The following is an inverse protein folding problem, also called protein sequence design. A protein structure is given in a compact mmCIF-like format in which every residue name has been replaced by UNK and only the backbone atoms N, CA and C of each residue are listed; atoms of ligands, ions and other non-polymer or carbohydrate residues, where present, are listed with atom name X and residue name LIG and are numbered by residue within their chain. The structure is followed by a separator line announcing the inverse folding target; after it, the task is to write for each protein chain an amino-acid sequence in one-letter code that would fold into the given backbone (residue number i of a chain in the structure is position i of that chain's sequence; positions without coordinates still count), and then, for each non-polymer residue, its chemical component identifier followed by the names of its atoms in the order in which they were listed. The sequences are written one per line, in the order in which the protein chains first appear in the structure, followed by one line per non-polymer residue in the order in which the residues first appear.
data_IF_660409304205
#
_entry.id   IF_660409304205
#
_cell.length_a   1.000
_cell.length_b   1.000
_cell.length_c   1.000
_cell.angle_alpha   90.00
_cell.angle_beta   90.00
_cell.angle_gamma   90.00
#
_symmetry.space_group_name_H-M   'P 1'
#
loop_
_entity.id
_entity.type
_entity.pdbx_description
1 polymer ?
#
# COMPACT_ATOMS: atom_id res chain seq x y z
N UNK A 1 -24.79 -23.15 -5.34
CA UNK A 1 -23.78 -22.24 -4.33
C UNK A 1 -23.53 -20.61 -5.40
N UNK A 2 -23.49 -19.90 -4.66
CA UNK A 2 -23.40 -18.55 -5.29
C UNK A 2 -22.24 -18.30 -4.12
N UNK A 3 -21.35 -17.79 -5.34
CA UNK A 3 -20.01 -17.63 -5.19
C UNK A 3 -20.21 -15.61 -4.54
N UNK A 4 -20.28 -15.73 -3.18
CA UNK A 4 -20.43 -14.38 -2.92
C UNK A 4 -19.13 -13.65 -2.89
N UNK A 5 -18.96 -12.92 -3.61
CA UNK A 5 -18.23 -11.59 -4.26
C UNK A 5 -17.07 -11.55 -3.18
N UNK A 6 -16.11 -11.56 -3.25
CA UNK A 6 -14.90 -10.93 -2.31
C UNK A 6 -15.24 -9.84 -1.25
N UNK A 7 -15.40 -9.62 -0.43
CA UNK A 7 -15.90 -8.25 0.04
C UNK A 7 -14.42 -7.31 0.11
N UNK A 8 -14.65 -6.14 -0.45
CA UNK A 8 -13.27 -5.03 0.23
C UNK A 8 -13.35 -5.37 1.76
N UNK A 9 -12.01 -4.91 2.13
CA UNK A 9 -11.69 -5.04 3.66
C UNK A 9 -11.96 -3.58 3.88
N UNK A 10 -12.91 -4.10 4.62
CA UNK A 10 -13.28 -2.32 6.27
C UNK A 10 -12.54 -1.84 6.71
N UNK A 11 -11.23 -0.91 6.83
CA UNK A 11 -10.59 -0.40 7.77
C UNK A 11 -11.16 0.79 8.46
N UNK A 12 -10.99 1.04 9.50
CA UNK A 12 -11.40 2.01 10.70
C UNK A 12 -10.07 1.91 11.64
N UNK A 13 -10.19 3.35 11.01
CA UNK A 13 -8.76 4.38 12.44
C UNK A 13 -9.79 4.52 13.49
N UNK A 14 -8.47 4.16 14.40
CA UNK A 14 -9.59 4.35 15.91
C UNK A 14 -8.08 5.80 16.45
N UNK A 15 -8.51 6.12 17.33
CA UNK A 15 -8.07 7.45 17.59
C UNK A 15 -7.39 7.28 18.69
N UNK A 16 -6.14 7.43 19.14
CA UNK A 16 -5.85 7.45 20.51
C UNK A 16 -4.94 8.28 20.80
N UNK A 17 -5.44 10.21 20.05
CA UNK A 17 -5.27 11.18 20.53
C UNK A 17 -5.63 11.82 22.16
N UNK A 18 -5.34 12.23 22.66
CA UNK A 18 -5.81 13.02 23.66
C UNK A 18 -7.13 14.16 23.42
N UNK A 19 -7.43 14.83 24.09
CA UNK A 19 -7.94 15.90 24.16
C UNK A 19 -6.96 17.15 23.65
N UNK A 20 -7.62 18.14 22.48
CA UNK A 20 -7.03 19.15 22.18
C UNK A 20 -5.51 19.04 21.40
N UNK A 21 -5.66 17.81 20.89
CA UNK A 21 -4.29 17.21 20.21
C UNK A 21 -4.86 16.31 19.15
N UNK A 22 -3.65 15.77 18.27
CA UNK A 22 -3.79 15.24 16.89
C UNK A 22 -4.94 15.33 16.40
N UNK A 23 -5.57 14.00 16.23
CA UNK A 23 -7.20 14.19 15.55
C UNK A 23 -8.25 14.60 16.27
N UNK A 24 -7.94 15.21 17.49
CA UNK A 24 -9.00 16.17 18.24
C UNK A 24 -8.56 17.79 18.38
N UNK A 25 -7.44 18.14 17.42
CA UNK A 25 -7.01 19.64 17.32
C UNK A 25 -7.83 20.27 16.90
N UNK A 26 -8.41 21.03 17.88
CA UNK A 26 -9.36 21.97 17.40
C UNK A 26 -9.13 23.68 16.81
N UNK A 27 -7.72 23.70 16.62
CA UNK A 27 -7.33 24.77 15.38
C UNK A 27 -8.25 24.90 14.55
N UNK A 28 -8.79 26.80 14.22
CA UNK A 28 -9.36 26.54 12.88
C UNK A 28 -8.49 25.84 11.78
N UNK A 29 -9.05 25.72 10.74
CA UNK A 29 -8.41 25.19 9.65
C UNK A 29 -9.58 25.68 8.36
N UNK A 30 -8.51 25.96 7.08
CA UNK A 30 -9.31 25.91 5.70
C UNK A 30 -9.49 24.99 4.84
N UNK A 31 -10.15 24.44 4.53
CA UNK A 31 -10.73 23.33 3.81
C UNK A 31 -9.45 23.25 2.09
N UNK A 32 -8.53 22.50 1.76
CA UNK A 32 -7.48 22.30 1.27
C UNK A 32 -7.33 20.64 -0.06
N UNK A 33 -7.62 21.11 -1.05
CA UNK A 33 -6.71 19.81 -1.91
C UNK A 33 -8.20 19.03 -1.59
N UNK A 34 -9.34 19.10 -1.79
CA UNK A 34 -10.59 18.44 -1.48
C UNK A 34 -10.91 17.73 0.05
N UNK A 35 -10.46 18.31 1.16
CA UNK A 35 -10.17 18.04 2.18
C UNK A 35 -11.21 19.01 3.10
N UNK A 36 -12.07 18.90 2.97
CA UNK A 36 -13.23 20.31 4.10
C UNK A 36 -13.70 19.80 5.14
N UNK A 37 -12.59 19.61 5.95
CA UNK A 37 -12.21 19.52 7.45
C UNK A 37 -12.12 20.66 7.60
N UNK A 38 -12.94 21.48 8.69
CA UNK A 38 -12.67 23.01 9.42
C UNK A 38 -11.87 22.99 10.64
N UNK A 39 -10.90 22.04 11.23
CA UNK A 39 -10.03 22.08 12.20
C UNK A 39 -8.76 21.42 11.93
N UNK A 40 -8.00 21.41 12.56
CA UNK A 40 -6.22 20.25 12.22
C UNK A 40 -6.62 18.78 12.19
N UNK A 41 -7.57 18.94 13.43
CA UNK A 41 -7.62 17.24 14.16
C UNK A 41 -9.07 16.97 12.90
N UNK A 42 -9.86 17.65 12.37
CA UNK A 42 -11.12 17.53 11.43
C UNK A 42 -9.92 16.65 9.43
N UNK A 43 -8.93 17.87 9.56
CA UNK A 43 -8.37 17.59 8.58
C UNK A 43 -7.73 15.79 8.40
N UNK A 44 -6.82 15.98 9.38
CA UNK A 44 -6.03 14.62 10.13
C UNK A 44 -6.74 13.37 9.77
N UNK A 45 -8.08 13.62 10.56
CA UNK A 45 -8.98 12.68 10.49
C UNK A 45 -9.32 11.60 8.70
N UNK A 46 -9.30 12.45 7.91
CA UNK A 46 -9.95 12.64 6.79
C UNK A 46 -9.20 12.49 6.38
N UNK A 47 -8.00 12.76 5.99
CA UNK A 47 -6.98 11.85 5.39
C UNK A 47 -6.62 10.69 5.95
N UNK A 48 -6.65 10.20 6.86
CA UNK A 48 -6.64 8.43 7.13
C UNK A 48 -7.73 8.07 6.63
N UNK A 49 -9.16 8.56 6.65
CA UNK A 49 -10.31 8.01 5.98
C UNK A 49 -10.09 8.28 5.00
N UNK A 50 -9.69 8.76 4.28
CA UNK A 50 -9.05 8.49 2.76
C UNK A 50 -8.16 7.86 2.26
N UNK A 51 -6.83 7.48 2.98
CA UNK A 51 -5.92 6.38 3.46
C UNK A 51 -6.55 5.26 2.82
N UNK A 52 -7.84 4.41 4.60
CA UNK A 52 -8.46 3.72 4.54
C UNK A 52 -8.86 3.17 3.59
N UNK A 53 -9.83 4.28 3.12
CA UNK A 53 -10.74 3.98 1.68
C UNK A 53 -9.64 3.31 0.37
N UNK A 54 -8.37 4.06 0.12
CA UNK A 54 -7.81 3.35 -0.61
C UNK A 54 -7.38 2.00 -0.58
N UNK A 55 -6.80 1.82 0.48
CA UNK A 55 -5.62 0.42 0.63
C UNK A 55 -7.63 -0.46 1.07
N UNK A 56 -8.47 -0.37 1.51
CA UNK A 56 -9.59 -0.96 1.91
C UNK A 56 -10.27 -1.57 0.48
N UNK A 57 -10.30 -0.50 -0.49
CA UNK A 57 -11.03 -0.94 -1.87
C UNK A 57 -10.11 -2.19 -2.77
N UNK A 58 -9.08 -1.84 -2.45
CA UNK A 58 -7.94 -2.59 -2.89
C UNK A 58 -7.43 -4.17 -2.37
N UNK A 59 -7.68 -4.03 -0.88
CA UNK A 59 -7.33 -5.89 -0.51
C UNK A 59 -8.95 -6.39 0.38
N UNK A 60 -8.84 -7.78 -0.11
CA UNK A 60 -10.22 -8.64 0.06
C UNK A 60 -9.96 -9.20 2.05
N UNK A 61 -10.54 -8.36 2.83
CA UNK A 61 -10.86 -8.78 3.75
C UNK A 61 -12.47 -9.66 4.81
N UNK A 62 -12.85 -10.48 4.95
CA UNK A 62 -14.54 -10.13 5.86
C UNK A 62 -14.07 -10.21 7.09
N UNK A 63 -12.80 -9.28 7.87
CA UNK A 63 -12.35 -8.89 8.88
C UNK A 63 -12.29 -7.97 8.89
N UNK A 64 -12.89 -7.08 9.86
CA UNK A 64 -12.26 -5.71 9.66
C UNK A 64 -10.64 -5.22 10.29
N UNK A 65 -10.39 -4.54 9.27
CA UNK A 65 -8.69 -4.36 9.89
C UNK A 65 -8.99 -2.73 10.55
N UNK A 66 -8.45 -3.27 11.93
CA UNK A 66 -8.47 -1.84 13.06
C UNK A 66 -6.91 -0.99 12.97
N UNK A 67 -6.56 -0.04 12.89
CA UNK A 67 -5.82 1.07 12.90
C UNK A 67 -5.45 1.96 14.26
N UNK A 68 -5.05 1.43 14.87
CA UNK A 68 -4.69 2.40 16.23
C UNK A 68 -3.64 3.60 15.98
N UNK A 69 -4.13 5.08 15.80
CA UNK A 69 -3.67 6.23 15.09
C UNK A 69 -3.42 7.18 16.15
N UNK A 70 -2.16 7.95 15.96
CA UNK A 70 -2.02 9.11 16.95
C UNK A 70 -1.13 9.74 16.46
N UNK A 71 -1.03 11.34 16.99
CA UNK A 71 0.45 12.49 16.81
C UNK A 71 1.06 12.41 17.45
N UNK A 72 2.23 11.98 17.60
CA UNK A 72 3.19 12.24 18.76
C UNK A 72 4.38 12.59 18.56
N UNK A 73 5.35 13.50 19.88
CA UNK A 73 6.11 14.18 19.25
C UNK A 73 7.10 13.08 18.51
N UNK A 74 7.72 12.87 17.15
CA UNK A 74 8.81 11.68 16.93
C UNK A 74 9.93 12.91 16.59
N UNK A 75 10.96 11.92 16.33
CA UNK A 75 12.72 12.44 16.33
C UNK A 75 12.79 13.31 15.11
N UNK A 76 12.97 14.53 15.27
CA UNK A 76 13.21 15.77 14.70
C UNK A 76 14.94 16.57 14.84
N UNK A 77 15.27 16.82 13.31
CA UNK A 77 16.22 17.54 13.28
C UNK A 77 16.06 18.65 11.97
N UNK A 78 17.27 19.53 11.97
CA UNK A 78 17.20 20.91 11.26
C UNK A 78 17.24 20.24 9.49
N UNK A 79 17.38 18.91 9.03
CA UNK A 79 17.65 18.50 8.18
C UNK A 79 16.82 17.10 7.95
N UNK A 80 16.23 16.56 8.76
CA UNK A 80 15.92 15.58 8.27
C UNK A 80 14.55 15.34 10.07
N UNK A 81 13.89 14.59 9.35
CA UNK A 81 12.56 14.26 10.57
C UNK A 81 12.18 12.73 10.47
N UNK A 82 11.71 11.97 11.01
CA UNK A 82 10.57 10.78 11.20
C UNK A 82 9.09 11.02 11.02
N UNK A 83 8.18 11.18 10.10
CA UNK A 83 7.48 11.55 9.36
C UNK A 83 6.10 10.68 10.45
N UNK A 84 6.66 9.10 10.14
CA UNK A 84 5.61 8.62 10.94
C UNK A 84 6.16 7.18 11.08
N UNK A 85 5.76 6.16 12.28
CA UNK A 85 6.03 4.76 12.15
C UNK A 85 4.68 4.04 11.93
N UNK A 86 5.10 2.89 11.42
CA UNK A 86 3.49 1.86 11.74
C UNK A 86 4.38 0.42 11.40
N UNK A 87 3.14 -0.69 12.13
CA UNK A 87 3.86 -1.84 11.80
C UNK A 87 2.40 -3.07 12.85
N UNK A 88 2.54 -4.09 12.70
CA UNK A 88 1.46 -5.20 13.20
C UNK A 88 1.81 -4.81 14.54
N UNK A 89 0.74 -5.15 15.40
CA UNK A 89 0.75 -4.69 16.91
C UNK A 89 0.82 -6.59 17.14
N UNK A 90 0.53 -7.76 16.64
CA UNK A 90 1.03 -9.08 17.13
C UNK A 90 0.94 -9.71 15.35
N UNK A 91 1.44 -11.30 15.70
CA UNK A 91 2.07 -12.23 14.90
C UNK A 91 1.28 -13.64 14.96
N UNK A 92 1.06 -14.18 13.80
CA UNK A 92 0.46 -14.79 13.73
C UNK A 92 0.61 -16.34 12.54
N UNK A 93 0.83 -17.46 13.29
CA UNK A 93 1.69 -18.46 12.38
C UNK A 93 0.66 -19.73 12.79
N UNK A 94 0.63 -20.76 11.53
CA UNK A 94 -0.21 -21.98 11.98
C UNK A 94 -1.54 -21.97 12.16
N UNK A 95 -2.48 -20.34 11.69
CA UNK A 95 -3.84 -20.78 11.94
C UNK A 95 -4.60 -21.78 11.02
N UNK A 96 -5.12 -21.44 10.49
CA UNK A 96 -6.64 -22.07 9.81
C UNK A 96 -6.77 -21.15 8.32
N UNK A 97 -5.91 -21.55 6.94
CA UNK A 97 -5.93 -20.45 6.06
C UNK A 97 -4.26 -19.84 6.10
N UNK A 98 -2.92 -20.58 6.75
CA UNK A 98 -2.07 -20.38 6.80
C UNK A 98 -1.23 -20.73 5.37
N UNK A 99 -0.61 -19.75 4.36
CA UNK A 99 -0.10 -20.18 3.47
C UNK A 99 0.85 -21.13 3.61
N UNK A 100 1.52 -20.80 4.31
CA UNK A 100 3.02 -21.69 4.74
C UNK A 100 3.23 -22.06 6.38
N UNK A 101 3.49 -23.11 6.54
CA UNK A 101 3.39 -23.71 7.67
C UNK A 101 4.40 -23.24 8.56
N UNK A 102 4.53 -22.72 9.45
CA UNK A 102 5.34 -22.12 10.63
C UNK A 102 6.03 -21.14 10.45
N UNK A 103 5.15 -20.47 9.72
CA UNK A 103 5.97 -18.86 8.87
C UNK A 103 5.14 -17.66 9.48
N UNK A 104 5.56 -16.86 10.15
CA UNK A 104 4.75 -15.47 10.65
C UNK A 104 4.06 -14.30 9.70
N UNK A 105 2.98 -13.85 10.36
CA UNK A 105 2.15 -13.65 9.36
C UNK A 105 1.26 -12.06 10.29
N UNK A 106 1.81 -11.06 9.59
CA UNK A 106 1.00 -9.69 10.39
C UNK A 106 -0.40 -10.25 10.82
N UNK A 107 -0.91 -9.49 12.25
CA UNK A 107 -2.18 -9.74 12.01
C UNK A 107 -3.39 -9.62 11.35
N UNK A 108 -3.39 -8.66 10.71
CA UNK A 108 -4.25 -7.47 9.22
C UNK A 108 -4.18 -8.65 8.41
N UNK A 109 -3.24 -9.56 7.92
CA UNK A 109 -3.28 -10.39 6.76
C UNK A 109 -3.71 -11.50 7.50
N UNK A 110 -3.10 -12.42 8.34
CA UNK A 110 -3.65 -13.41 9.27
C UNK A 110 -5.21 -13.11 9.48
N UNK A 111 -5.72 -12.52 9.68
CA UNK A 111 -7.04 -12.53 10.16
C UNK A 111 -7.82 -12.42 8.72
N UNK A 112 -7.38 -12.04 7.80
CA UNK A 112 -8.03 -11.94 6.28
C UNK A 112 -7.73 -13.33 5.53
N UNK A 113 -6.95 -13.85 5.96
CA UNK A 113 -6.40 -15.56 5.19
C UNK A 113 -7.56 -16.58 6.48
N UNK A 114 -7.06 -16.72 7.80
CA UNK A 114 -8.28 -16.96 8.52
C UNK A 114 -9.79 -17.01 8.34
N UNK A 115 -10.24 -15.68 7.89
CA UNK A 115 -11.61 -15.27 7.95
C UNK A 115 -12.12 -14.86 9.32
N UNK A 116 -11.23 -14.61 10.21
CA UNK A 116 -11.62 -14.43 11.60
C UNK A 116 -10.49 -13.62 12.33
N UNK A 117 -10.96 -12.72 12.94
CA UNK A 117 -9.99 -12.07 14.42
C UNK A 117 -9.58 -13.16 15.28
N UNK A 118 -8.28 -13.56 14.83
CA UNK A 118 -7.02 -14.39 15.82
C UNK A 118 -6.90 -13.59 17.23
N UNK A 119 -7.24 -12.26 17.12
CA UNK A 119 -6.58 -11.60 18.58
C UNK A 119 -7.62 -9.98 18.25
N UNK A 120 -8.59 -10.87 18.91
CA UNK A 120 -9.86 -9.73 19.20
C UNK A 120 -9.61 -8.86 20.42
N UNK A 121 -8.43 -8.72 21.14
CA UNK A 121 -7.94 -8.15 22.56
C UNK A 121 -6.76 -6.94 21.96
N UNK A 122 -6.61 -6.95 20.46
CA UNK A 122 -5.25 -6.06 19.91
C UNK A 122 -5.57 -5.60 18.84
N UNK A 123 -6.06 -4.46 18.43
CA UNK A 123 -6.23 -4.01 17.28
C UNK A 123 -4.91 -4.15 16.16
N UNK A 124 -5.13 -4.46 15.04
CA UNK A 124 -4.28 -4.97 13.68
C UNK A 124 -3.15 -4.40 13.71
N UNK A 125 -3.05 -3.24 13.81
CA UNK A 125 -1.61 -1.96 13.47
C UNK A 125 -2.14 -1.09 14.16
N UNK A 126 -0.74 -0.64 15.10
CA UNK A 126 -0.33 0.62 15.46
C UNK A 126 0.69 2.20 14.61
N UNK A 127 -0.23 3.08 14.28
CA UNK A 127 0.43 3.72 13.80
C UNK A 127 0.93 5.47 14.36
N UNK A 128 1.88 5.82 14.25
CA UNK A 128 2.22 7.34 15.20
C UNK A 128 3.18 7.97 14.33
N UNK A 129 2.51 9.38 14.23
CA UNK A 129 2.90 10.33 13.14
C UNK A 129 3.17 11.97 13.60
N UNK A 130 4.48 12.29 13.01
CA UNK A 130 4.98 13.29 13.57
C UNK A 130 4.18 14.83 14.17
N UNK A 131 4.10 15.16 15.36
CA UNK A 131 3.12 16.14 15.55
C UNK A 131 4.00 17.66 15.96
N UNK A 132 5.17 17.03 15.77
CA UNK A 132 5.95 18.52 15.82
C UNK A 132 6.66 19.19 14.70
N UNK A 133 5.60 18.37 13.35
CA UNK A 133 6.35 18.59 12.19
C UNK A 133 5.15 20.11 12.29
N UNK A 134 6.35 21.12 11.28
CA UNK A 134 5.67 22.28 11.52
C UNK A 134 5.24 23.39 12.49
N UNK A 135 5.76 22.95 13.97
CA UNK A 135 5.51 22.98 15.28
C UNK A 135 6.80 23.16 15.47
N UNK A 136 7.06 22.45 16.60
CA UNK A 136 8.26 22.51 17.13
C UNK A 136 9.88 22.33 16.51
N UNK A 137 9.39 21.54 15.72
CA UNK A 137 10.56 20.59 14.59
C UNK A 137 11.59 22.15 13.93
N UNK A 138 12.62 21.66 14.01
CA UNK A 138 13.45 22.56 13.04
C UNK A 138 13.55 22.13 11.97
N UNK A 139 12.73 20.97 11.44
CA UNK A 139 12.87 20.89 10.11
C UNK A 139 11.82 22.11 9.26
N UNK A 140 12.34 22.19 8.22
CA UNK A 140 11.61 23.59 7.37
C UNK A 140 10.37 23.37 6.60
N UNK A 141 9.69 22.07 6.67
CA UNK A 141 8.59 21.52 6.26
C UNK A 141 7.61 21.92 7.06
N UNK A 142 6.03 21.30 6.34
CA UNK A 142 5.16 21.45 7.61
C UNK A 142 3.79 20.57 6.49
N UNK A 143 3.63 20.29 7.35
CA UNK A 143 2.39 18.92 7.09
C UNK A 143 1.01 19.75 5.78
N UNK A 144 0.90 18.86 4.78
CA UNK A 144 -0.48 19.39 3.82
C UNK A 144 -1.41 18.07 4.16
N UNK A 145 -2.32 18.90 4.28
CA UNK A 145 -3.93 17.73 4.57
C UNK A 145 -4.45 17.64 3.54
N UNK A 146 -4.63 18.22 2.18
CA UNK A 146 -5.45 17.91 0.83
C UNK A 146 -5.26 16.71 0.91
N UNK A 147 -5.98 16.43 -0.21
CA UNK A 147 -6.69 14.73 -0.55
C UNK A 147 -5.85 14.25 -1.79
N UNK A 148 -5.67 15.24 -2.56
CA UNK A 148 -5.17 15.49 -4.08
C UNK A 148 -3.88 15.83 -4.64
N UNK A 149 -2.86 15.03 -4.01
CA UNK A 149 -1.33 15.06 -3.48
C UNK A 149 -0.71 16.10 -4.20
N UNK A 150 -1.59 17.15 -4.14
CA UNK A 150 -0.83 18.79 -4.72
C UNK A 150 0.37 19.22 -3.78
N UNK A 151 0.83 18.98 -2.58
CA UNK A 151 1.63 20.02 -1.65
C UNK A 151 1.99 20.76 -2.42
N UNK A 152 1.71 22.50 -1.70
CA UNK A 152 2.91 23.48 -1.76
C UNK A 152 4.13 23.08 -1.98
N UNK A 153 4.83 23.97 -2.30
CA UNK A 153 6.85 23.78 -1.94
C UNK A 153 6.57 23.98 -0.44
N UNK A 154 7.36 23.33 0.36
CA UNK A 154 7.59 23.16 1.68
C UNK A 154 6.69 22.36 2.57
N UNK A 155 5.73 21.68 1.99
CA UNK A 155 4.55 20.57 2.08
C UNK A 155 4.72 19.65 1.98
N UNK A 156 4.45 18.59 3.20
CA UNK A 156 4.45 17.32 3.12
C UNK A 156 3.30 16.66 3.02
N UNK A 157 3.00 15.92 1.76
CA UNK A 157 1.70 15.28 1.58
C UNK A 157 1.30 14.18 2.74
N UNK A 158 0.55 14.64 3.76
CA UNK A 158 0.38 13.24 4.76
C UNK A 158 -0.35 12.19 4.46
N UNK A 159 -1.25 12.11 3.13
CA UNK A 159 -2.02 11.31 2.76
C UNK A 159 -0.43 10.27 2.46
N UNK A 160 0.64 10.68 1.16
CA UNK A 160 1.14 9.62 1.40
C UNK A 160 1.99 8.94 2.15
N UNK A 161 2.46 10.05 3.21
CA UNK A 161 3.00 9.80 4.39
C UNK A 161 1.86 8.29 5.29
N UNK A 162 0.83 8.60 5.06
CA UNK A 162 -0.51 7.38 6.25
C UNK A 162 -0.68 6.59 5.16
N UNK A 163 -0.47 6.44 3.93
CA UNK A 163 -0.39 5.05 2.99
C UNK A 163 0.60 4.25 2.81
N UNK A 164 2.25 4.82 2.91
CA UNK A 164 3.20 4.10 3.57
C UNK A 164 3.45 3.42 4.71
N UNK A 165 2.99 4.12 5.94
CA UNK A 165 2.87 3.77 7.15
C UNK A 165 1.86 2.67 7.27
N UNK A 166 0.68 2.43 6.75
CA UNK A 166 -0.43 1.57 6.97
C UNK A 166 0.14 0.34 5.93
N UNK A 167 0.86 1.04 4.92
CA UNK A 167 1.69 -0.42 3.87
C UNK A 167 2.16 -0.97 4.63
N UNK A 168 3.84 -0.66 5.41
CA UNK A 168 4.18 -1.04 6.94
C UNK A 168 3.09 -2.32 7.94
N UNK A 169 2.32 -1.82 8.15
CA UNK A 169 1.15 -2.32 9.13
C UNK A 169 0.21 -3.48 8.65
N UNK A 170 -0.30 -3.14 7.09
CA UNK A 170 -0.42 -4.46 6.46
C UNK A 170 0.85 -5.42 6.02
N UNK A 171 1.78 -5.47 6.35
CA UNK A 171 2.80 -6.32 5.48
C UNK A 171 3.95 -6.19 5.63
N UNK A 172 4.35 -5.30 4.82
CA UNK A 172 5.64 -4.29 4.70
C UNK A 172 6.64 -4.38 4.93
N UNK A 173 6.87 -5.55 5.56
CA UNK A 173 8.51 -5.75 6.72
C UNK A 173 8.55 -7.02 6.91
N UNK A 174 10.11 -7.08 6.76
CA UNK A 174 10.51 -8.61 7.71
C UNK A 174 10.64 -8.31 9.41
N UNK A 175 10.54 -9.41 9.90
CA UNK A 175 10.72 -9.55 11.52
C UNK A 175 12.18 -10.06 11.47
N UNK A 176 12.56 -10.31 10.54
CA UNK A 176 14.31 -10.69 10.99
C UNK A 176 15.10 -9.37 11.74
N UNK A 177 15.74 -9.34 12.86
CA UNK A 177 16.23 -8.61 13.82
C UNK A 177 17.43 -8.08 12.28
N UNK A 178 17.70 -6.89 12.19
CA UNK A 178 18.96 -6.41 11.27
C UNK A 178 19.79 -6.92 11.85
N UNK A 179 20.49 -6.26 13.32
CA UNK A 179 21.88 -6.51 13.88
C UNK A 179 22.28 -8.18 14.25
N UNK A 180 21.57 -8.91 14.57
CA UNK A 180 22.03 -10.37 14.76
C UNK A 180 21.65 -11.28 13.35
N UNK A 181 20.91 -10.99 12.54
CA UNK A 181 20.33 -11.72 11.45
C UNK A 181 19.29 -12.94 11.57
N UNK A 182 19.01 -12.56 13.33
CA UNK A 182 17.82 -14.07 13.81
C UNK A 182 16.66 -13.60 13.27
N UNK A 183 16.54 -14.58 12.88
CA UNK A 183 14.14 -14.82 12.71
C UNK A 183 13.82 -14.49 14.02
N UNK A 184 11.98 -13.86 13.78
CA UNK A 184 11.45 -13.86 14.80
C UNK A 184 11.36 -15.11 16.07
N UNK A 185 11.85 -15.29 16.48
CA UNK A 185 11.47 -16.40 17.44
C UNK A 185 11.74 -17.69 16.70
N UNK A 186 12.91 -18.02 15.63
CA UNK A 186 13.58 -18.55 15.05
C UNK A 186 12.61 -19.53 14.18
N UNK A 187 11.88 -18.51 13.27
CA UNK A 187 11.08 -18.64 12.10
C UNK A 187 10.98 -17.92 11.20
N UNK A 188 10.72 -18.15 10.02
CA UNK A 188 10.71 -17.09 9.16
C UNK A 188 9.40 -16.53 8.93
N UNK A 189 9.53 -15.35 8.12
CA UNK A 189 7.84 -14.31 7.84
C UNK A 189 7.67 -14.24 6.33
N UNK A 190 6.61 -14.40 5.92
CA UNK A 190 5.58 -14.21 5.17
C UNK A 190 6.46 -13.10 3.63
N UNK A 191 6.93 -11.89 4.61
CA UNK A 191 7.39 -11.25 3.49
C UNK A 191 8.99 -11.47 2.87
N UNK A 192 9.80 -12.25 3.79
CA UNK A 192 11.35 -12.78 3.96
C UNK A 192 11.61 -13.86 3.31
N UNK A 193 10.21 -14.85 2.43
CA UNK A 193 10.17 -15.56 1.74
C UNK A 193 10.69 -15.54 0.09
N UNK A 194 10.11 -13.75 -0.04
CA UNK A 194 10.48 -12.99 -1.52
C UNK A 194 12.14 -12.04 -1.73
N UNK A 195 12.28 -12.31 -0.52
CA UNK A 195 14.35 -11.32 -0.58
C UNK A 195 15.17 -12.59 -0.89
N UNK A 196 16.14 -12.00 -1.75
CA UNK A 196 17.22 -12.89 -2.53
C UNK A 196 18.60 -11.80 -2.11
N UNK A 197 19.38 -12.11 -2.02
CA UNK A 197 20.87 -11.81 -2.30
C UNK A 197 21.39 -11.96 -3.61
N UNK A 198 21.92 -11.24 -4.79
CA UNK A 198 22.02 -12.00 -5.90
C UNK A 198 23.62 -12.06 -6.08
N UNK A 199 24.34 -11.66 -4.73
CA UNK A 199 25.92 -11.89 -4.34
C UNK A 199 26.21 -13.29 -3.96
N UNK A 200 24.83 -14.05 -3.78
CA UNK A 200 24.88 -15.44 -2.85
C UNK A 200 24.18 -16.41 -3.90
N UNK A 201 23.05 -15.58 -4.12
CA UNK A 201 21.80 -16.08 -4.82
C UNK A 201 20.67 -17.10 -3.90
N UNK A 202 20.66 -16.72 -2.65
CA UNK A 202 20.06 -17.43 -1.90
C UNK A 202 19.28 -16.92 -1.42
N UNK A 203 18.22 -17.23 -0.83
CA UNK A 203 16.69 -16.32 -0.55
C UNK A 203 17.06 -16.57 0.95
N UNK A 204 16.38 -15.84 1.92
CA UNK A 204 16.16 -15.12 3.61
C UNK A 204 15.97 -16.72 4.28
N UNK A 205 15.17 -17.30 3.73
CA UNK A 205 15.09 -18.88 4.69
C UNK A 205 16.20 -19.85 4.38
N UNK A 206 16.72 -19.69 3.37
CA UNK A 206 17.96 -20.76 3.13
C UNK A 206 19.59 -20.15 3.67
N UNK A 207 19.46 -18.62 4.44
CA UNK A 207 20.80 -18.25 4.77
C UNK A 207 21.15 -18.49 6.66
N UNK A 208 22.21 -18.25 6.42
CA UNK A 208 22.03 -18.05 8.08
C UNK A 208 22.18 -16.95 8.96
N UNK A 209 21.97 -16.68 9.85
CA UNK A 209 21.79 -15.34 10.72
C UNK A 209 22.95 -14.35 10.16
N UNK A 210 24.08 -14.84 10.26
CA UNK A 210 25.73 -14.08 9.56
C UNK A 210 25.18 -13.90 8.28
N UNK A 211 24.66 -14.97 6.72
CA UNK A 211 24.25 -14.33 5.87
C UNK A 211 23.45 -13.51 5.71
N UNK A 212 21.94 -13.19 6.34
CA UNK A 212 20.83 -12.10 6.73
C UNK A 212 21.80 -10.62 6.96
N UNK A 213 22.21 -10.42 7.99
CA UNK A 213 23.03 -9.50 8.10
C UNK A 213 24.11 -9.31 6.72
N UNK A 214 25.07 -9.49 6.01
CA UNK A 214 25.73 -9.26 5.18
C UNK A 214 24.46 -8.73 3.72
N UNK A 215 23.68 -9.87 3.61
CA UNK A 215 22.52 -9.46 2.71
C UNK A 215 21.80 -8.03 3.26
N UNK A 216 21.58 -8.28 4.44
CA UNK A 216 20.76 -6.12 4.63
C UNK A 216 21.50 -5.12 4.15
N UNK A 217 22.71 -5.27 4.07
CA UNK A 217 24.11 -4.44 3.42
C UNK A 217 24.53 -4.73 2.24
N UNK A 218 23.99 -5.27 1.71
CA UNK A 218 24.56 -5.81 0.28
C UNK A 218 23.75 -4.86 -1.10
N UNK A 219 24.02 -3.12 -0.52
CA UNK A 219 23.46 -2.31 -1.40
C UNK A 219 23.51 -2.70 -2.96
N UNK A 220 22.19 -2.55 -3.70
CA UNK A 220 21.86 -2.87 -5.33
C UNK A 220 21.95 -4.66 -5.47
N UNK A 221 22.38 -5.35 -4.19
CA UNK A 221 21.90 -7.13 -4.55
C UNK A 221 20.97 -7.57 -3.71
N UNK A 222 20.58 -7.32 -3.31
CA UNK A 222 19.20 -7.56 -1.93
C UNK A 222 17.81 -7.50 -3.52
N UNK A 223 17.36 -8.16 -3.22
CA UNK A 223 15.79 -7.91 -4.23
C UNK A 223 15.06 -8.45 -3.70
N UNK A 224 13.51 -8.23 -4.19
CA UNK A 224 12.19 -8.82 -3.98
C UNK A 224 12.57 -9.80 -5.52
N UNK A 225 12.27 -10.89 -5.23
CA UNK A 225 12.28 -12.28 -6.19
C UNK A 225 10.46 -12.50 -6.36
N UNK A 226 9.75 -11.92 -5.78
CA UNK A 226 8.45 -12.55 -5.75
C UNK A 226 7.70 -12.33 -7.41
N UNK A 227 6.41 -13.77 -7.65
CA UNK A 227 6.31 -13.28 -8.73
C UNK A 227 5.48 -12.33 -9.61
N UNK A 228 4.76 -11.64 -8.62
CA UNK A 228 3.80 -10.18 -9.37
C UNK A 228 4.70 -9.28 -9.45
N UNK A 229 5.46 -8.81 -8.27
CA UNK A 229 6.39 -7.81 -8.38
C UNK A 229 7.06 -8.05 -9.37
N UNK A 230 7.78 -9.12 -10.06
CA UNK A 230 8.92 -9.48 -10.75
C UNK A 230 7.47 -9.47 -12.35
N UNK A 231 6.52 -9.32 -11.89
CA UNK A 231 5.53 -9.26 -13.47
C UNK A 231 5.76 -7.80 -13.51
N UNK A 232 5.39 -7.51 -13.13
CA UNK A 232 4.93 -6.30 -12.70
C UNK A 232 6.78 -5.14 -13.13
N UNK A 233 7.01 -5.64 -12.92
CA UNK A 233 8.84 -4.42 -12.99
C UNK A 233 9.20 -3.85 -14.30
N UNK A 234 8.47 -4.21 -15.61
CA UNK A 234 8.33 -3.33 -16.37
C UNK A 234 7.85 -2.15 -16.84
N UNK A 235 7.05 -2.19 -15.81
CA UNK A 235 6.86 -0.39 -15.61
C UNK A 235 7.79 0.46 -14.90
N UNK A 236 9.11 -0.36 -14.28
CA UNK A 236 10.49 0.27 -13.81
C UNK A 236 11.70 0.35 -14.81
N UNK A 237 11.90 1.69 -14.73
CA UNK A 237 13.11 1.89 -16.09
C UNK A 237 14.61 2.09 -15.23
N UNK A 238 14.51 1.89 -13.71
CA UNK A 238 15.75 1.60 -13.37
C UNK A 238 15.53 0.51 -11.29
N UNK A 239 16.25 0.41 -11.07
CA UNK A 239 16.11 -0.74 -9.96
C UNK A 239 15.50 -1.87 -10.23
N UNK A 240 15.76 -2.51 -11.16
CA UNK A 240 15.52 -3.85 -11.69
C UNK A 240 16.89 -4.49 -11.95
N UNK A 241 16.77 -5.55 -11.49
CA UNK A 241 17.88 -6.96 -11.53
C UNK A 241 17.65 -7.84 -12.78
N UNK A 242 18.95 -8.85 -12.61
CA UNK A 242 18.26 -9.89 -13.78
C UNK A 242 17.12 -10.74 -13.36
N UNK A 243 16.29 -11.09 -14.21
CA UNK A 243 14.97 -11.71 -14.48
C UNK A 243 13.99 -10.62 -14.05
N UNK A 244 14.15 -9.12 -13.47
CA UNK A 244 13.01 -8.89 -13.27
C UNK A 244 12.55 -8.60 -12.11
N UNK A 245 13.65 -9.18 -10.71
CA UNK A 245 13.58 -8.84 -9.21
C UNK A 245 14.27 -7.48 -9.35
N UNK A 246 13.31 -7.30 -8.03
CA UNK A 246 13.10 -5.69 -7.97
C UNK A 246 14.10 -5.05 -6.92
N UNK A 247 14.98 -4.09 -6.66
CA UNK A 247 15.97 -3.73 -5.38
C UNK A 247 15.38 -3.54 -4.45
N UNK A 248 15.91 -4.31 -3.10
CA UNK A 248 15.18 -3.75 -2.14
C UNK A 248 16.20 -2.61 -1.29
N UNK A 249 15.98 -2.02 -0.31
CA UNK A 249 16.64 -0.95 0.23
C UNK A 249 18.04 -1.97 1.44
N UNK A 250 19.06 -1.84 0.87
CA UNK A 250 20.38 -2.19 1.60
C UNK A 250 21.76 -1.51 2.23
N UNK A 251 21.25 -0.52 2.43
CA UNK A 251 22.39 0.42 2.53
C UNK A 251 23.23 0.09 3.96
N UNK A 252 24.60 0.82 3.51
CA UNK A 252 25.54 0.11 4.43
C UNK A 252 26.03 1.27 4.73
N UNK A 253 26.21 1.67 6.10
CA UNK A 253 25.54 0.96 7.15
C UNK A 253 23.85 0.40 7.43
N UNK A 254 23.54 -0.73 7.94
CA UNK A 254 21.80 -0.61 8.17
C UNK A 254 20.96 0.83 8.57
N UNK A 255 20.33 1.05 8.49
CA UNK A 255 19.17 2.21 8.36
C UNK A 255 18.16 1.60 9.59
N UNK A 256 18.51 1.18 10.92
CA UNK A 256 17.25 0.98 11.78
C UNK A 256 15.65 1.48 11.43
N UNK A 257 14.55 0.39 11.01
CA UNK A 257 13.74 1.06 10.72
C UNK A 257 13.50 1.32 9.19
N UNK A 258 14.29 1.31 8.62
CA UNK A 258 14.43 1.62 6.98
C UNK A 258 14.45 0.36 6.24
N UNK A 259 16.12 -0.34 6.63
CA UNK A 259 16.80 -1.36 5.43
C UNK A 259 15.84 -2.80 5.54
N UNK A 260 15.74 -3.32 4.22
CA UNK A 260 15.63 -4.41 4.17
C UNK A 260 13.48 -4.29 3.91
N UNK A 261 13.11 -3.73 4.56
CA UNK A 261 11.76 -3.15 4.67
C UNK A 261 11.40 -1.83 3.87
N UNK A 262 11.88 -1.82 2.72
CA UNK A 262 11.48 -0.75 1.55
C UNK A 262 11.82 -1.29 0.39
N UNK A 263 11.42 -0.60 -0.80
CA UNK A 263 12.10 -1.01 -2.09
C UNK A 263 13.28 0.22 -1.96
N UNK A 264 14.08 -0.01 -3.11
CA UNK A 264 15.28 0.64 -3.03
C UNK A 264 15.27 1.80 -3.43
N UNK A 265 16.00 2.88 -3.09
CA UNK A 265 16.12 4.84 -3.73
C UNK A 265 16.71 4.44 -5.00
N UNK A 266 16.97 3.35 -5.70
CA UNK A 266 17.38 3.71 -7.00
C UNK A 266 16.07 3.39 -8.40
N UNK A 267 15.07 2.96 -7.23
CA UNK A 267 13.63 3.12 -7.97
C UNK A 267 13.18 4.13 -9.05
N UNK A 268 13.02 3.86 -10.31
CA UNK A 268 12.62 4.81 -10.81
C UNK A 268 11.61 4.55 -12.23
N UNK A 269 9.84 4.84 -11.81
CA UNK A 269 9.46 6.44 -10.88
C UNK A 269 9.67 5.80 -10.01
N UNK A 270 9.96 6.81 -8.67
CA UNK A 270 9.98 6.41 -7.20
C UNK A 270 8.38 5.88 -6.77
N UNK A 271 8.58 4.32 -6.26
CA UNK A 271 7.69 3.80 -5.59
C UNK A 271 7.18 4.63 -4.01
N UNK A 272 6.18 4.36 -3.56
CA UNK A 272 4.97 4.49 -2.60
C UNK A 272 6.36 4.16 -0.82
N UNK A 273 6.66 2.67 -1.31
CA UNK A 273 7.61 2.29 0.21
C UNK A 273 8.96 2.46 -0.03
N UNK A 274 9.48 3.06 -0.73
CA UNK A 274 11.21 3.85 -0.70
C UNK A 274 10.83 4.21 1.11
N UNK A 275 12.24 4.41 1.32
CA UNK A 275 12.27 4.57 2.63
C UNK A 275 12.55 6.33 3.05
N UNK A 276 12.33 7.45 2.12
CA UNK A 276 11.87 8.41 2.08
C UNK A 276 11.20 9.16 1.44
N UNK A 277 10.63 9.90 2.00
CA UNK A 277 9.51 10.80 1.45
C UNK A 277 10.16 11.85 0.27
N UNK A 278 9.95 11.70 -0.93
CA UNK A 278 10.43 12.73 -2.23
C UNK A 278 9.69 13.61 -2.94
N UNK A 279 8.54 13.29 -2.44
CA UNK A 279 7.06 13.75 -3.24
C UNK A 279 5.79 13.34 -2.99
N UNK A 280 4.20 14.09 -2.83
CA UNK A 280 3.38 12.79 -3.03
C UNK A 280 3.22 11.58 -3.99
N UNK A 281 2.92 10.88 -3.44
CA UNK A 281 2.95 9.67 -4.31
C UNK A 281 1.79 8.95 -3.06
N UNK A 282 0.41 9.02 -4.54
CA UNK A 282 -0.60 7.99 -4.43
C UNK A 282 -0.94 6.72 -4.95
N UNK A 283 0.48 6.33 -5.45
CA UNK A 283 0.69 5.09 -6.06
C UNK A 283 0.26 3.84 -5.63
N UNK A 284 -0.80 2.70 -5.40
CA UNK A 284 -0.49 2.01 -4.45
C UNK A 284 0.35 0.70 -5.29
N UNK A 285 -0.04 0.21 -6.47
CA UNK A 285 0.34 -0.82 -7.82
C UNK A 285 1.20 -1.45 -7.11
N UNK A 286 2.13 -0.97 -7.06
CA UNK A 286 3.87 -2.01 -6.77
C UNK A 286 3.73 -2.44 -5.29
N UNK A 287 3.22 -1.85 -4.67
CA UNK A 287 2.98 -2.47 -2.68
C UNK A 287 2.00 -3.38 -2.84
N UNK A 288 0.77 -3.27 -3.89
CA UNK A 288 0.01 -4.09 -4.00
C UNK A 288 0.10 -5.72 -5.03
N UNK A 289 1.30 -5.56 -5.62
CA UNK A 289 2.06 -6.45 -6.17
C UNK A 289 2.70 -7.19 -5.13
N UNK A 290 3.29 -6.38 -4.36
CA UNK A 290 4.49 -7.60 -3.17
C UNK A 290 3.37 -7.64 -2.22
N UNK A 291 2.25 -7.33 -1.90
CA UNK A 291 0.80 -7.77 -1.26
C UNK A 291 0.34 -8.97 -1.32
N UNK A 292 0.02 -9.04 -2.31
CA UNK A 292 0.02 -10.18 -3.38
C UNK A 292 0.97 -11.46 -3.63
N UNK A 293 2.09 -10.95 -3.70
CA UNK A 293 3.37 -12.05 -3.01
C UNK A 293 3.49 -12.65 -1.39
N UNK A 294 2.89 -11.74 -0.49
CA UNK A 294 2.77 -12.52 0.73
C UNK A 294 1.33 -13.25 0.80
N UNK A 295 0.50 -12.91 0.26
CA UNK A 295 -0.81 -14.01 0.48
C UNK A 295 -2.01 -13.03 0.54
N UNK A 296 -2.02 -11.33 0.51
CA UNK A 296 -2.78 -11.01 0.21
C UNK A 296 -3.64 -11.00 -1.28
N UNK A 297 -5.43 -11.71 -0.88
CA UNK A 297 -5.87 -11.09 -2.12
C UNK A 297 -5.52 -9.58 -2.57
N UNK A 298 -5.39 -9.40 -3.84
CA UNK A 298 -5.75 -8.09 -3.88
C UNK A 298 -6.73 -7.73 -4.86
N UNK A 299 -7.87 -6.48 -4.81
CA UNK A 299 -9.22 -6.37 -6.04
C UNK A 299 -8.10 -5.53 -6.75
N UNK A 300 -8.26 -5.84 -8.19
CA UNK A 300 -7.92 -5.01 -9.02
C UNK A 300 -9.05 -3.83 -9.09
N UNK A 301 -9.14 -2.63 -9.26
CA UNK A 301 -9.91 -1.63 -9.68
C UNK A 301 -10.38 -1.86 -10.87
N UNK A 302 -12.04 -2.45 -10.40
CA UNK A 302 -13.15 -2.38 -11.97
C UNK A 302 -12.59 -0.86 -12.13
N UNK A 303 -11.68 -0.66 -13.81
CA UNK A 303 -11.81 0.32 -14.39
C UNK A 303 -12.91 0.87 -15.20
N UNK A 304 -13.68 1.90 -15.29
CA UNK A 304 -14.78 1.87 -16.17
C UNK A 304 -14.55 2.06 -17.71
N UNK A 305 -14.77 0.85 -18.08
CA UNK A 305 -14.71 0.50 -19.53
C UNK A 305 -13.64 -1.00 -19.61
N UNK A 306 -13.51 -1.34 -19.14
CA UNK A 306 -12.50 -2.52 -18.93
C UNK A 306 -13.59 -3.66 -18.43
N UNK A 307 -13.59 -4.06 -20.01
CA UNK A 307 -14.81 -5.13 -19.91
C UNK A 307 -13.81 -6.46 -19.63
N UNK A 308 -12.97 -7.06 -20.07
CA UNK A 308 -11.73 -7.70 -19.92
C UNK A 308 -11.34 -8.01 -18.59
N UNK A 309 -11.41 -7.11 -17.60
CA UNK A 309 -11.11 -6.85 -16.50
C UNK A 309 -9.56 -7.23 -16.13
N UNK A 310 -8.95 -6.80 -17.19
CA UNK A 310 -7.10 -6.95 -17.28
C UNK A 310 -6.60 -5.70 -16.94
N UNK A 311 -7.38 -4.55 -15.98
CA UNK A 311 -6.13 -3.27 -15.40
C UNK A 311 -5.81 -2.34 -16.64
N UNK A 312 -6.38 -2.66 -18.07
CA UNK A 312 -6.37 -1.87 -19.16
C UNK A 312 -7.25 -1.57 -20.00
N UNK A 313 -8.05 -0.27 -21.19
CA UNK A 313 -9.21 0.24 -21.51
C UNK A 313 -8.77 0.25 -23.18
N UNK A 314 -8.66 -1.59 -23.61
CA UNK A 314 -8.29 -1.86 -25.05
C UNK A 314 -9.51 -1.69 -25.84
N UNK A 315 -8.93 -2.09 -27.20
CA UNK A 315 -10.16 -2.44 -28.31
C UNK A 315 -10.79 -3.57 -28.15
N UNK A 316 -10.63 -4.60 -27.13
CA UNK A 316 -10.80 -5.75 -26.69
C UNK A 316 -11.74 -5.57 -25.92
N UNK A 317 -12.04 -4.31 -25.01
CA UNK A 317 -12.70 -4.36 -24.04
C UNK A 317 -14.36 -3.78 -24.78
N UNK A 318 -14.06 -3.16 -25.65
CA UNK A 318 -14.60 -2.21 -26.56
C UNK A 318 -15.26 -3.62 -27.15
N UNK A 319 -15.22 -4.73 -27.41
CA UNK A 319 -15.81 -5.15 -28.40
C UNK A 319 -16.60 -6.12 -27.17
N UNK A 320 -16.24 -6.56 -25.89
CA UNK A 320 -16.82 -7.12 -24.66
C UNK A 320 -18.10 -6.33 -24.23
N UNK A 321 -17.70 -4.59 -24.32
CA UNK A 321 -19.06 -3.97 -24.09
C UNK A 321 -20.46 -4.48 -25.42
N UNK A 322 -19.26 -4.25 -26.75
CA UNK A 322 -20.51 -4.64 -27.58
C UNK A 322 -21.18 -5.63 -27.62
N UNK A 323 -20.52 -6.87 -27.54
CA UNK A 323 -21.14 -8.33 -27.27
C UNK A 323 -21.72 -8.21 -26.23
N UNK A 324 -22.20 -7.51 -25.02
CA UNK A 324 -22.78 -7.29 -23.82
C UNK A 324 -24.82 -6.44 -24.48
N UNK A 325 -24.15 -5.18 -25.20
CA UNK A 325 -24.67 -4.60 -26.20
C UNK A 325 -26.15 -5.32 -26.55
N UNK A 326 -25.27 -6.14 -27.24
CA UNK A 326 -26.00 -7.26 -28.10
C UNK A 326 -26.83 -8.95 -27.42
N UNK A 327 -26.36 -8.77 -26.04
CA UNK A 327 -26.70 -9.70 -24.99
C UNK A 327 -26.14 -11.15 -25.64
N UNK A 328 -24.83 -11.57 -26.03
CA UNK A 328 -24.14 -12.37 -26.22
C UNK A 328 -22.89 -12.34 -24.85
N UNK A 329 -22.52 -10.77 -24.10
CA UNK A 329 -21.56 -10.60 -23.85
C UNK A 329 -22.50 -10.67 -21.97
N UNK A 330 -21.52 -10.33 -21.25
CA UNK A 330 -21.89 -10.30 -19.67
C UNK A 330 -21.13 -9.16 -18.60
N UNK A 331 -20.76 -8.45 -19.22
CA UNK A 331 -20.00 -7.14 -18.82
C UNK A 331 -21.50 -6.28 -17.97
N UNK A 332 -21.37 -5.95 -16.56
CA UNK A 332 -22.00 -5.65 -15.92
C UNK A 332 -21.99 -3.95 -16.08
N UNK A 333 -23.26 -3.25 -15.85
CA UNK A 333 -23.53 -1.72 -16.02
C UNK A 333 -22.36 -1.06 -15.39
N UNK A 334 -22.24 -1.37 -14.47
CA UNK A 334 -21.16 -0.49 -12.98
C UNK A 334 -19.76 -0.36 -13.94
N UNK A 335 -19.52 -1.49 -15.23
CA UNK A 335 -18.21 -1.05 -15.37
C UNK A 335 -18.29 -0.96 -17.06
N UNK A 336 -19.56 -1.39 -18.03
CA UNK A 336 -19.34 -1.43 -19.35
C UNK A 336 -20.38 0.06 -19.61
N UNK A 337 -21.23 0.25 -18.87
CA UNK A 337 -22.20 1.78 -19.31
C UNK A 337 -21.34 2.93 -19.07
N UNK A 338 -21.05 3.27 -19.81
CA UNK A 338 -19.25 4.14 -19.70
C UNK A 338 -19.92 5.83 -19.72
N UNK A 339 -20.89 6.41 -19.99
CA UNK A 339 -21.97 7.12 -20.07
C UNK A 339 -22.87 7.17 -18.76
N UNK A 340 -23.18 6.80 -17.83
CA UNK A 340 -24.24 6.06 -16.81
C UNK A 340 -25.45 6.30 -17.28
N UNK A 341 -26.25 5.85 -18.28
CA UNK A 341 -27.51 5.81 -18.62
C UNK A 341 -28.59 4.53 -17.91
N UNK A 342 -27.45 3.70 -17.42
CA UNK A 342 -27.89 2.58 -16.46
C UNK A 342 -28.28 1.43 -17.28
N UNK A 343 -27.29 1.15 -18.82
CA UNK A 343 -27.71 0.55 -19.70
C UNK A 343 -26.38 0.30 -20.41
N UNK A 344 -26.01 -1.22 -20.82
CA UNK A 344 -24.93 -1.20 -21.87
C UNK A 344 -25.18 -1.23 -22.96
N UNK A 345 -24.78 -0.27 -23.99
CA UNK A 345 -25.30 -0.21 -25.60
C UNK A 345 -24.17 -0.26 -26.62
N UNK A 346 -24.33 0.12 -27.45
CA UNK A 346 -23.06 0.13 -28.82
C UNK A 346 -22.80 1.68 -28.69
N UNK A 347 -23.17 2.79 -28.09
CA UNK A 347 -23.09 3.91 -27.47
C UNK A 347 -21.82 3.61 -26.87
N UNK A 348 -21.99 3.39 -25.31
CA UNK A 348 -20.54 3.03 -24.83
C UNK A 348 -19.30 1.86 -25.10
N UNK A 349 -19.90 0.98 -26.11
CA UNK A 349 -18.75 -0.14 -26.40
C UNK A 349 -18.29 1.16 -27.72
N UNK A 350 -18.74 1.83 -27.91
CA UNK A 350 -18.04 3.04 -29.29
C UNK A 350 -17.02 3.71 -28.21
N UNK A 351 -17.62 4.79 -27.30
CA UNK A 351 -16.79 5.41 -26.60
C UNK A 351 -15.93 4.88 -25.57
N UNK A 352 -15.74 3.41 -25.12
CA UNK A 352 -14.68 2.65 -25.43
C UNK A 352 -13.40 2.36 -26.18
N UNK A 353 -14.16 2.24 -27.21
CA UNK A 353 -12.98 1.85 -28.60
C UNK A 353 -12.44 3.94 -28.95
N UNK A 354 -13.16 4.58 -28.36
CA UNK A 354 -12.03 5.45 -29.17
C UNK A 354 -11.50 6.39 -27.69
N UNK A 355 -11.77 5.77 -26.67
CA UNK A 355 -10.82 5.99 -25.43
C UNK A 355 -9.59 5.55 -25.54
N UNK A 356 -9.81 4.01 -26.02
CA UNK A 356 -8.53 2.75 -26.32
C UNK A 356 -7.26 3.58 -27.36
N UNK A 357 -7.82 4.08 -28.22
CA UNK A 357 -7.15 5.43 -28.95
C UNK A 357 -6.86 6.25 -29.02
N UNK A 358 -6.84 7.22 -27.96
CA UNK A 358 -6.77 7.86 -27.67
C UNK A 358 -7.12 9.78 -27.75
N UNK A 359 -8.41 8.51 -27.97
CA UNK A 359 -9.80 10.42 -28.55
C UNK A 359 -9.82 11.20 -27.40
N UNK A 360 -10.30 12.15 -27.35
CA UNK A 360 -10.97 13.17 -25.60
C UNK A 360 -12.25 13.09 -25.31
N UNK A 361 -11.89 11.45 -24.89
CA UNK A 361 -13.56 11.00 -24.12
C UNK A 361 -13.06 10.53 -22.81
N UNK A 362 -14.00 11.20 -21.77
CA UNK A 362 -14.36 10.54 -20.64
C UNK A 362 -15.67 9.57 -20.45
N UNK A 363 -14.69 8.63 -20.18
CA UNK A 363 -15.50 7.39 -19.72
C UNK A 363 -16.15 7.42 -18.12
N UNK A 364 -17.70 7.86 -17.49
CA UNK A 364 -18.13 7.63 -16.41
C UNK A 364 -19.09 6.28 -16.23
N UNK A 365 -19.12 5.50 -15.63
CA UNK A 365 -19.72 4.62 -15.19
C UNK A 365 -20.71 5.25 -14.09
N UNK A 366 -21.86 4.18 -13.68
CA UNK A 366 -22.97 4.44 -12.97
C UNK A 366 -22.41 4.08 -11.36
#
# INVERSE_FOLDING_TARGET
LWATGAAAAAITVVNLDGSGEGFNDPTPAVPVGGNDGTTLGAQRLKVFEFVAGVWGARLQSSVEIRVDSKFDPLTCGPTSAVLGSAGTQTVHRDFNGALLAGTWYPQALANALAGTDLNASTDDIIATFNSSIGTTCAFPNTWYHGLDGNPPPGQIDLASVVLHEMGHGLGFASFVDLASGAEFQGRDDAYSFNLEDHSTAKIYPDMSDAERVSASLDTGNLHWVGPVVVAGSSSLSAGVGAGGHVEMYAPNPAQPGSSVSHFSTSLFPNELMEPSYTGANHNVERTLDLFSDIGWTVIDPVLCGDATHDGSITSTDGLGALDTSVGTGNCGVSVCDVNSTMAVTATDALLILQYSVGQPVTLTCP
#
